data_IF_015591587431
#
_entry.id   IF_015591587431
#
_cell.length_a   1.000
_cell.length_b   1.000
_cell.length_c   1.000
_cell.angle_alpha   90.00
_cell.angle_beta   90.00
_cell.angle_gamma   90.00
#
_symmetry.space_group_name_H-M   'P 1'
#
loop_
_entity.id
_entity.type
_entity.pdbx_description
1 polymer ?
#
# COMPACT_ATOMS: atom_id res chain seq x y z
N UNK A 1 1.58 24.10 -17.78
CA UNK A 1 1.18 23.53 -17.60
C UNK A 1 0.92 23.04 -17.10
N UNK A 2 0.16 22.86 -16.15
CA UNK A 2 0.14 22.72 -15.57
C UNK A 2 -0.79 21.41 -15.64
N UNK A 3 -1.74 20.87 -15.53
CA UNK A 3 -2.30 20.78 -15.43
C UNK A 3 -2.45 19.49 -15.80
N UNK A 4 -2.14 19.00 -16.07
CA UNK A 4 -1.29 17.72 -16.02
C UNK A 4 -1.05 17.26 -14.87
N UNK A 5 -1.64 17.63 -13.74
CA UNK A 5 -2.15 17.16 -12.32
C UNK A 5 -3.14 16.55 -12.50
N UNK A 6 -4.53 17.11 -13.17
CA UNK A 6 -5.88 16.16 -13.01
C UNK A 6 -5.37 15.01 -13.85
N UNK A 7 -4.23 14.39 -14.28
CA UNK A 7 -4.35 13.28 -14.77
C UNK A 7 -3.75 12.22 -13.99
N UNK A 8 -3.45 12.34 -12.78
CA UNK A 8 -3.04 11.65 -11.44
C UNK A 8 -4.18 11.84 -10.28
N UNK A 9 -4.86 12.15 -10.76
CA UNK A 9 -6.33 12.36 -9.50
C UNK A 9 -6.70 10.83 -9.18
N UNK A 10 -6.17 10.16 -9.53
CA UNK A 10 -6.58 8.42 -8.82
C UNK A 10 -5.29 8.15 -8.76
N UNK A 11 -4.75 6.89 -7.98
CA UNK A 11 -4.10 5.88 -8.25
C UNK A 11 -4.73 4.59 -7.38
N UNK A 12 -4.18 3.18 -8.14
CA UNK A 12 -4.86 2.39 -7.69
C UNK A 12 -3.90 1.63 -6.91
N UNK A 13 -3.66 1.05 -5.65
CA UNK A 13 -2.76 0.55 -4.41
C UNK A 13 -2.99 -1.00 -4.11
N UNK A 14 -2.48 -1.58 -3.70
CA UNK A 14 -2.35 -2.97 -2.11
C UNK A 14 -1.63 -2.22 -1.81
N UNK A 15 -2.29 -2.80 -0.74
CA UNK A 15 -1.43 -2.57 0.85
C UNK A 15 -1.80 -4.04 1.63
N UNK A 16 -0.60 -4.40 3.03
CA UNK A 16 -0.47 -5.19 3.61
C UNK A 16 -0.59 -4.17 4.92
N UNK A 17 -1.56 -4.68 5.98
CA UNK A 17 -1.61 -4.07 7.32
C UNK A 17 -0.94 -5.03 8.09
N UNK A 18 -0.16 -4.52 9.19
CA UNK A 18 0.18 -5.31 9.92
C UNK A 18 0.19 -4.42 11.14
N UNK A 19 0.22 -5.12 12.67
CA UNK A 19 -0.11 -4.25 13.80
C UNK A 19 1.70 -3.72 14.28
N UNK A 20 2.72 -4.30 13.98
CA UNK A 20 3.93 -4.04 14.92
C UNK A 20 5.18 -4.15 13.80
N UNK A 21 6.29 -3.00 14.08
CA UNK A 21 7.50 -2.58 13.48
C UNK A 21 7.76 -4.04 13.05
N UNK A 22 8.16 -4.60 13.93
CA UNK A 22 8.74 -6.33 13.65
C UNK A 22 7.83 -6.98 12.51
N UNK A 23 6.73 -7.11 12.12
CA UNK A 23 5.76 -7.81 11.74
C UNK A 23 6.14 -6.74 10.64
N UNK A 24 6.09 -5.77 10.01
CA UNK A 24 5.88 -4.93 8.67
C UNK A 24 7.24 -5.51 8.39
N UNK A 25 8.66 -5.19 8.94
CA UNK A 25 9.38 -5.79 8.22
C UNK A 25 9.94 -6.93 7.77
N UNK A 26 9.28 -7.99 8.78
CA UNK A 26 8.65 -9.75 8.47
C UNK A 26 8.61 -9.71 6.53
N UNK A 27 7.25 -8.54 6.37
CA UNK A 27 6.07 -8.62 5.42
C UNK A 27 7.83 -8.34 4.41
N UNK A 28 8.54 -7.38 4.99
CA UNK A 28 9.50 -6.85 3.64
C UNK A 28 10.77 -7.73 3.31
N UNK A 29 10.98 -8.39 4.36
CA UNK A 29 11.80 -9.51 4.06
C UNK A 29 11.36 -10.77 2.96
N UNK A 30 9.87 -10.96 3.31
CA UNK A 30 9.51 -11.48 2.40
C UNK A 30 9.32 -11.57 0.66
N UNK A 31 8.93 -10.21 0.75
CA UNK A 31 9.32 -9.31 -0.11
C UNK A 31 10.37 -9.69 -1.07
N UNK A 32 11.16 -9.24 -0.22
CA UNK A 32 13.01 -9.50 -0.80
C UNK A 32 13.21 -10.48 -1.68
N UNK A 33 12.63 -11.52 -0.91
CA UNK A 33 12.84 -12.73 -1.20
C UNK A 33 12.03 -13.30 -2.71
N UNK A 34 11.14 -12.69 -2.85
CA UNK A 34 10.54 -12.80 -4.12
C UNK A 34 8.97 -13.47 -3.82
N UNK A 35 8.77 -13.29 -2.30
CA UNK A 35 7.27 -13.71 -2.57
C UNK A 35 6.18 -12.54 -3.22
N UNK A 36 5.46 -13.36 -3.36
CA UNK A 36 4.51 -12.60 -4.17
C UNK A 36 3.34 -11.55 -3.22
N UNK A 37 3.25 -10.47 -3.16
CA UNK A 37 2.69 -9.43 -2.05
C UNK A 37 1.41 -9.62 -2.29
N UNK A 38 0.24 -10.22 -2.87
CA UNK A 38 -0.96 -10.77 -3.13
C UNK A 38 -0.90 -11.87 -2.21
N UNK A 39 -0.15 -13.01 -2.16
CA UNK A 39 -0.12 -14.03 -1.22
C UNK A 39 0.55 -13.73 0.12
N UNK A 40 1.07 -12.59 0.26
CA UNK A 40 1.31 -12.31 1.98
C UNK A 40 0.02 -11.55 2.54
N UNK A 41 -0.64 -10.91 1.58
CA UNK A 41 -1.68 -9.95 2.10
C UNK A 41 -2.35 -10.89 2.63
N UNK A 42 -2.68 -12.00 2.05
CA UNK A 42 -3.83 -12.62 2.26
C UNK A 42 -3.59 -13.82 3.34
N UNK A 43 -2.65 -14.24 3.81
CA UNK A 43 -1.90 -14.55 4.94
C UNK A 43 -2.17 -13.40 5.99
N UNK A 44 -1.12 -12.79 6.36
CA UNK A 44 -0.74 -11.53 7.56
C UNK A 44 -1.63 -10.58 7.77
N UNK A 45 -2.83 -10.12 6.50
CA UNK A 45 -2.94 -8.43 6.47
C UNK A 45 -4.28 -8.51 6.97
N UNK A 46 -4.26 -7.63 8.25
CA UNK A 46 -5.38 -7.11 9.05
C UNK A 46 -6.06 -6.61 8.27
N UNK A 47 -6.33 -6.36 7.30
CA UNK A 47 -7.01 -5.64 6.49
C UNK A 47 -7.72 -6.34 5.65
N UNK A 48 -9.69 -6.61 5.81
CA UNK A 48 -10.48 -6.87 4.91
C UNK A 48 -9.98 -7.43 3.67
N UNK A 49 -8.90 -6.37 2.75
CA UNK A 49 -8.75 -6.49 1.52
C UNK A 49 -8.11 -7.62 1.42
N UNK A 50 -7.00 -8.04 2.63
CA UNK A 50 -5.96 -8.86 2.21
C UNK A 50 -6.55 -10.15 1.25
N UNK A 51 -7.70 -10.40 1.58
CA UNK A 51 -8.57 -11.56 0.70
C UNK A 51 -8.32 -10.88 -0.89
N UNK A 52 -8.58 -9.76 -0.97
CA UNK A 52 -8.06 -9.60 -2.35
C UNK A 52 -6.92 -9.45 -2.91
N UNK A 53 -5.79 -9.79 -1.92
CA UNK A 53 -4.53 -9.62 -2.27
C UNK A 53 -3.87 -8.32 -1.84
N UNK A 54 -4.71 -7.82 -1.16
CA UNK A 54 -4.70 -6.26 -0.44
C UNK A 54 -5.22 -5.35 -1.19
N UNK A 55 -5.82 -5.65 -2.37
CA UNK A 55 -6.49 -4.60 -3.68
C UNK A 55 -7.40 -3.47 -2.74
N UNK A 56 -6.89 -2.21 -3.01
CA UNK A 56 -8.00 -1.69 -2.56
C UNK A 56 -8.78 -0.88 -3.61
N UNK A 57 -8.41 -1.05 -5.02
CA UNK A 57 -9.06 -0.49 -6.07
C UNK A 57 -8.32 0.85 -6.16
N UNK A 58 -9.28 1.59 -6.96
CA UNK A 58 -8.55 3.10 -7.59
C UNK A 58 -9.08 4.28 -6.30
N UNK A 59 -8.66 4.89 -5.78
CA UNK A 59 -8.99 6.00 -4.87
C UNK A 59 -8.27 7.25 -5.44
N UNK A 60 -9.33 8.17 -4.95
CA UNK A 60 -8.51 9.48 -4.93
C UNK A 60 -8.11 10.27 -3.75
N UNK A 61 -7.65 11.44 -4.13
CA UNK A 61 -7.21 12.18 -2.96
C UNK A 61 -8.60 12.55 -1.49
N UNK A 62 -7.94 12.67 -0.79
CA UNK A 62 -9.44 12.82 0.65
C UNK A 62 -9.92 11.53 1.32
N UNK A 63 -9.71 10.15 -0.11
CA UNK A 63 -10.39 9.27 1.00
C UNK A 63 -9.58 7.97 1.59
N UNK A 64 -8.78 8.68 1.82
CA UNK A 64 -7.84 7.88 2.80
C UNK A 64 -6.60 8.56 3.69
N UNK A 65 -6.24 7.66 4.82
CA UNK A 65 -5.88 8.76 6.09
C UNK A 65 -4.71 9.55 5.31
N UNK A 66 -4.36 10.61 6.24
CA UNK A 66 -3.39 11.28 5.02
C UNK A 66 -1.79 10.73 4.98
N UNK A 67 -1.34 9.61 5.79
CA UNK A 67 -0.18 9.33 5.77
C UNK A 67 0.25 8.36 4.65
N UNK A 68 -1.61 7.48 4.64
CA UNK A 68 -1.37 6.34 3.25
C UNK A 68 -1.44 7.24 2.07
N UNK A 69 -1.91 7.86 2.18
CA UNK A 69 -2.24 8.79 0.70
C UNK A 69 -1.10 9.69 0.29
N UNK A 70 -0.33 10.66 1.24
CA UNK A 70 0.76 11.09 0.86
C UNK A 70 1.63 9.66 0.17
N UNK A 71 2.13 8.73 0.78
CA UNK A 71 2.80 7.26 0.47
C UNK A 71 2.54 6.71 -0.78
N UNK A 72 0.91 6.88 -1.08
CA UNK A 72 0.72 6.21 -2.04
C UNK A 72 0.95 7.13 -3.50
N UNK A 73 0.10 8.41 -3.34
CA UNK A 73 0.87 9.39 -4.81
C UNK A 73 2.32 9.67 -5.10
N UNK A 74 3.13 9.12 -3.67
CA UNK A 74 4.24 9.28 -4.17
C UNK A 74 4.92 8.41 -4.48
N UNK A 75 4.15 7.03 -4.69
CA UNK A 75 5.44 5.85 -5.41
C UNK A 75 5.24 5.91 -6.93
N UNK A 76 5.96 5.40 -7.52
CA UNK A 76 5.82 5.07 -8.78
C UNK A 76 5.54 3.59 -9.01
N UNK A 77 4.23 3.87 -10.36
CA UNK A 77 3.45 2.55 -10.66
C UNK A 77 4.51 1.22 -10.45
N UNK A 78 4.51 0.33 -10.28
CA UNK A 78 4.74 -0.94 -9.37
C UNK A 78 5.92 -0.91 -8.44
N UNK A 79 6.03 0.08 -7.36
CA UNK A 79 6.83 0.49 -6.45
C UNK A 79 6.07 0.61 -4.95
N UNK A 80 6.76 -0.47 -4.45
CA UNK A 80 6.04 -0.64 -3.12
C UNK A 80 7.22 0.35 -1.95
N UNK A 81 6.04 0.51 -0.78
CA UNK A 81 6.63 1.43 0.63
C UNK A 81 7.80 0.58 0.95
N UNK A 82 8.60 1.83 2.01
CA UNK A 82 8.61 1.07 3.02
C UNK A 82 7.42 0.88 4.08
N UNK A 83 7.35 0.75 5.01
CA UNK A 83 6.67 0.64 5.91
C UNK A 83 6.22 2.03 6.78
N UNK A 84 4.46 2.42 6.75
CA UNK A 84 3.73 3.41 6.86
C UNK A 84 3.37 3.75 7.96
N UNK A 85 3.34 4.26 8.97
CA UNK A 85 2.61 4.49 10.38
C UNK A 85 1.49 4.91 10.45
N UNK A 86 0.52 4.35 10.52
CA UNK A 86 -1.07 5.25 10.92
C UNK A 86 -1.51 4.99 12.20
N UNK A 87 -2.53 5.32 11.83
CA UNK A 87 -3.55 4.50 13.05
C UNK A 87 -3.94 3.64 13.38
N UNK A 88 -4.01 2.74 12.23
CA UNK A 88 -4.17 1.58 12.30
C UNK A 88 -3.07 0.38 12.22
N UNK A 89 -2.22 0.62 12.37
CA UNK A 89 -0.93 -0.07 12.99
C UNK A 89 0.12 0.64 11.33
N UNK A 90 1.27 -0.30 10.78
CA UNK A 90 1.92 -0.38 9.55
C UNK A 90 1.11 -0.72 8.43
N UNK A 91 1.65 -0.13 7.22
CA UNK A 91 1.21 -0.40 6.04
C UNK A 91 2.49 -0.58 5.49
N UNK A 92 2.52 -1.83 4.44
CA UNK A 92 3.44 -1.78 3.16
C UNK A 92 2.33 -1.33 2.08
N UNK A 93 2.82 -0.83 1.25
CA UNK A 93 2.05 -0.47 0.00
C UNK A 93 2.87 -0.28 -1.10
N UNK A 94 1.70 -0.94 -2.51
CA UNK A 94 2.18 -1.20 -3.39
C UNK A 94 1.29 -0.25 -4.57
N UNK A 95 1.71 0.43 -5.72
CA UNK A 95 1.38 1.09 -6.31
C UNK A 95 1.28 0.52 -7.30
N UNK A 96 -0.39 -0.15 -8.16
CA UNK A 96 -0.58 -0.77 -9.10
C UNK A 96 -1.11 -0.04 -9.91
N UNK A 97 -1.51 0.79 -10.09
CA UNK A 97 -1.70 2.49 -11.44
C UNK A 97 -1.42 3.69 -10.84
#
# INVERSE_FOLDING_TARGET
MRYVLSMTDKVRCAHILVKTQTEAKAVQDRLAKGESFSAIAQQVSQCPSGKKGGDLGKFGRGQMVKEFEICAFTLQKGETSAPVKTQFGYHIIKRLE
#
